data_IF_543262965711
#
_entry.id   IF_543262965711
#
_cell.length_a   1.000
_cell.length_b   1.000
_cell.length_c   1.000
_cell.angle_alpha   90.00
_cell.angle_beta   90.00
_cell.angle_gamma   90.00
#
_symmetry.space_group_name_H-M   'P 1'
#
loop_
_entity.id
_entity.type
_entity.pdbx_description
1 polymer ?
#
# COMPACT_ATOMS: atom_id res chain seq x y z
N UNK A 1 20.42 6.10 1.17
CA UNK A 1 18.87 5.69 0.37
C UNK A 1 18.96 3.97 0.01
N UNK A 2 17.85 3.63 0.97
CA UNK A 2 17.41 1.93 0.66
C UNK A 2 16.34 1.96 -0.08
N UNK A 3 16.08 0.82 -1.08
CA UNK A 3 15.26 0.53 -1.78
C UNK A 3 15.31 -0.92 -1.99
N UNK A 4 13.76 -1.13 -1.41
CA UNK A 4 12.84 -2.60 -1.50
C UNK A 4 12.80 -2.78 -2.87
N UNK A 5 13.54 -3.12 -3.36
CA UNK A 5 13.17 -2.98 -5.03
C UNK A 5 11.97 -4.55 -5.07
N UNK A 6 11.91 -5.04 -4.76
CA UNK A 6 10.61 -6.19 -4.59
C UNK A 6 10.35 -6.56 -3.16
N UNK A 7 8.62 -6.47 -2.62
CA UNK A 7 8.54 -6.56 -1.37
C UNK A 7 8.03 -8.51 -1.70
N UNK A 8 7.79 -9.35 -0.56
CA UNK A 8 7.75 -10.81 -0.56
C UNK A 8 6.34 -10.79 -1.00
N UNK A 9 5.28 -10.24 -1.10
CA UNK A 9 4.34 -10.73 -1.79
C UNK A 9 4.55 -10.62 -3.26
N UNK A 10 5.58 -9.62 -3.72
CA UNK A 10 5.64 -9.35 -5.27
C UNK A 10 6.43 -10.18 -5.55
N UNK A 11 6.75 -10.72 -7.44
CA UNK A 11 7.34 -11.34 -7.66
C UNK A 11 6.73 -12.43 -8.93
N UNK A 12 7.43 -13.17 -10.09
CA UNK A 12 6.46 -13.20 -10.90
C UNK A 12 6.40 -15.05 -10.77
N UNK A 13 6.98 -15.17 -9.90
CA UNK A 13 6.81 -16.37 -9.19
C UNK A 13 5.83 -16.76 -8.06
N UNK A 14 4.60 -17.32 -8.55
CA UNK A 14 3.57 -17.49 -7.37
C UNK A 14 3.87 -18.44 -6.40
N UNK A 15 4.84 -19.28 -6.48
CA UNK A 15 5.17 -20.19 -5.42
C UNK A 15 6.36 -19.68 -4.74
N UNK A 16 6.56 -18.50 -4.66
CA UNK A 16 7.84 -17.96 -4.06
C UNK A 16 7.13 -16.79 -3.25
N UNK A 17 6.07 -16.11 -3.25
CA UNK A 17 5.28 -14.79 -3.00
C UNK A 17 5.03 -15.62 -2.09
N UNK A 18 5.03 -14.61 -1.00
CA UNK A 18 4.28 -14.50 0.58
C UNK A 18 3.32 -13.39 1.11
N UNK A 19 3.18 -13.79 2.13
CA UNK A 19 2.09 -12.48 2.88
C UNK A 19 2.40 -11.28 3.08
N UNK A 20 1.28 -10.30 3.16
CA UNK A 20 1.57 -9.22 3.94
C UNK A 20 2.37 -8.68 5.26
N UNK A 21 1.94 -9.73 6.11
CA UNK A 21 3.14 -9.93 7.54
C UNK A 21 4.23 -9.88 6.70
N UNK A 22 4.75 -10.86 5.95
CA UNK A 22 6.47 -10.98 5.25
C UNK A 22 7.10 -9.51 5.25
N UNK A 23 5.87 -8.92 3.69
CA UNK A 23 6.35 -7.68 3.47
C UNK A 23 6.71 -6.35 5.04
N UNK A 24 5.78 -6.89 5.97
CA UNK A 24 5.38 -5.95 7.00
C UNK A 24 6.81 -5.97 8.20
N UNK A 25 7.20 -7.28 7.91
CA UNK A 25 8.68 -7.47 8.26
C UNK A 25 9.62 -7.14 7.70
N UNK A 26 10.10 -7.62 6.70
CA UNK A 26 10.49 -7.02 5.71
C UNK A 26 11.12 -5.41 5.56
N UNK A 27 10.24 -4.56 5.70
CA UNK A 27 10.17 -3.29 5.87
C UNK A 27 10.67 -2.78 7.18
N UNK A 28 10.24 -3.56 8.06
CA UNK A 28 10.72 -3.35 9.11
C UNK A 28 12.26 -3.10 9.53
N UNK A 29 12.75 -4.50 9.19
CA UNK A 29 13.98 -5.19 9.19
C UNK A 29 14.86 -3.69 8.37
N UNK A 30 14.54 -3.56 6.89
CA UNK A 30 14.99 -2.51 6.80
C UNK A 30 15.03 -0.91 7.32
N UNK A 31 14.07 -0.88 8.02
CA UNK A 31 13.88 0.57 8.70
C UNK A 31 14.99 0.31 9.60
N UNK A 32 15.12 -0.91 10.17
CA UNK A 32 16.14 -0.91 11.49
C UNK A 32 17.38 -0.72 10.67
N UNK A 33 18.09 -1.47 9.55
CA UNK A 33 19.21 -1.53 9.30
C UNK A 33 19.53 0.39 9.25
N UNK A 34 18.69 1.18 8.94
CA UNK A 34 19.68 2.55 8.02
C UNK A 34 20.16 3.11 9.64
N UNK A 35 20.94 4.58 9.02
CA UNK A 35 21.16 5.44 9.94
C UNK A 35 20.79 6.40 9.71
N UNK A 36 19.98 7.15 10.37
CA UNK A 36 19.42 8.65 10.38
C UNK A 36 17.53 8.49 10.41
N UNK A 37 17.22 9.45 9.70
CA UNK A 37 15.45 9.77 9.06
C UNK A 37 15.54 9.03 8.06
N UNK A 38 14.13 8.50 7.91
CA UNK A 38 13.28 7.66 6.82
C UNK A 38 12.68 8.49 6.63
N UNK A 39 12.33 8.01 5.08
CA UNK A 39 10.83 8.60 4.27
C UNK A 39 10.80 6.65 3.92
N UNK A 40 9.51 6.78 3.80
CA UNK A 40 8.79 5.77 3.48
C UNK A 40 8.04 5.93 2.28
N UNK A 41 7.72 5.36 0.82
CA UNK A 41 7.64 5.33 -0.43
C UNK A 41 6.35 4.21 -0.15
N UNK A 42 5.38 4.07 -0.63
CA UNK A 42 4.12 3.60 -0.82
C UNK A 42 3.58 3.44 -1.92
N UNK A 43 3.82 2.31 -2.93
CA UNK A 43 3.23 2.55 -4.30
C UNK A 43 2.06 1.32 -4.06
N UNK A 44 0.78 1.71 -4.89
CA UNK A 44 -0.53 0.64 -4.80
C UNK A 44 -0.54 0.20 -3.51
N UNK A 45 -1.29 -1.26 -3.34
CA UNK A 45 -0.62 -1.94 -2.19
C UNK A 45 0.46 -1.72 -1.01
N UNK A 46 1.83 -1.60 -1.58
CA UNK A 46 2.41 -0.58 -0.38
C UNK A 46 2.19 0.04 0.02
N UNK A 47 1.02 1.17 0.35
CA UNK A 47 0.45 1.99 0.89
C UNK A 47 0.07 1.53 2.84
N UNK A 48 -0.49 -0.02 2.84
CA UNK A 48 -0.97 -0.74 3.47
C UNK A 48 0.37 -0.93 4.66
N UNK A 49 1.29 -1.43 3.75
CA UNK A 49 2.82 -1.75 4.20
C UNK A 49 3.54 -0.31 5.03
N UNK A 50 3.39 0.48 4.65
CA UNK A 50 4.14 1.76 4.74
C UNK A 50 3.26 2.47 5.91
N UNK A 51 1.90 2.83 6.37
CA UNK A 51 0.94 3.13 7.07
C UNK A 51 1.35 1.99 8.23
N UNK A 52 1.16 0.73 8.44
CA UNK A 52 1.58 0.27 9.38
C UNK A 52 3.36 0.64 9.85
N UNK A 53 3.93 0.92 9.41
CA UNK A 53 5.37 1.38 10.14
C UNK A 53 5.40 2.79 10.14
N UNK A 54 4.31 3.49 9.65
CA UNK A 54 4.80 5.51 9.80
C UNK A 54 4.97 5.88 11.43
N UNK A 55 4.65 5.44 12.62
CA UNK A 55 5.14 5.68 13.96
C UNK A 55 5.87 5.05 14.50
N UNK A 56 7.09 4.58 13.40
CA UNK A 56 8.34 4.39 13.87
C UNK A 56 9.67 5.30 14.20
N UNK A 57 10.19 5.85 15.21
CA UNK A 57 10.44 6.82 16.21
C UNK A 57 11.80 7.63 14.70
N UNK A 58 11.80 6.56 13.37
CA UNK A 58 13.44 7.14 12.63
C UNK A 58 12.24 7.44 11.33
N UNK A 59 10.80 7.44 11.29
CA UNK A 59 9.90 7.68 9.71
C UNK A 59 9.46 9.21 9.94
N UNK A 60 10.35 10.35 9.19
CA UNK A 60 10.18 10.95 9.40
C UNK A 60 8.95 11.62 8.66
N UNK A 61 8.21 11.01 7.00
CA UNK A 61 7.44 11.38 6.17
C UNK A 61 7.10 10.22 5.62
N UNK A 62 6.02 9.69 4.87
CA UNK A 62 5.36 8.52 4.58
C UNK A 62 4.88 9.06 3.29
N UNK A 63 4.87 8.99 2.19
CA UNK A 63 4.77 9.22 0.63
C UNK A 63 3.92 8.44 -0.07
N UNK A 64 2.66 8.89 -0.42
CA UNK A 64 1.71 7.34 -1.19
C UNK A 64 1.84 8.05 -2.75
N UNK A 65 2.15 6.84 -3.01
CA UNK A 65 2.01 7.32 -4.80
C UNK A 65 1.09 6.22 -5.71
N UNK A 66 0.35 7.10 -6.28
CA UNK A 66 -1.19 6.02 -6.77
C UNK A 66 -0.88 4.96 -5.81
N UNK A 67 -1.20 5.23 -4.43
CA UNK A 67 -1.34 3.67 -3.39
C UNK A 67 -2.79 4.01 -2.33
N UNK A 68 -3.25 2.86 -1.59
CA UNK A 68 -3.99 2.91 -0.84
C UNK A 68 -3.48 3.53 0.50
N UNK A 69 -4.47 4.38 1.00
CA UNK A 69 -3.81 5.05 1.76
C UNK A 69 -5.19 4.57 3.29
N UNK A 70 -4.79 3.72 3.60
CA UNK A 70 -5.83 3.31 5.03
C UNK A 70 -5.58 3.72 6.47
N UNK A 71 -6.36 3.68 7.60
CA UNK A 71 -6.37 3.37 8.98
C UNK A 71 -5.80 2.08 9.01
N UNK A 72 -5.07 2.45 10.34
CA UNK A 72 -3.85 1.00 10.73
C UNK A 72 -5.04 -0.07 10.81
N UNK A 73 -4.42 -1.32 10.49
CA UNK A 73 -5.27 -2.33 10.40
C UNK A 73 -6.27 -2.47 10.10
N UNK A 74 -6.80 -1.70 9.17
CA UNK A 74 -8.21 -1.01 7.64
C UNK A 74 -7.55 -2.11 7.03
N UNK A 75 -8.55 -2.99 5.88
CA UNK A 75 -7.68 -4.24 4.94
C UNK A 75 -8.20 -2.73 3.68
N UNK A 76 -7.68 -4.03 2.74
CA UNK A 76 -7.92 -3.07 1.21
C UNK A 76 -8.93 -2.94 0.87
N UNK A 77 -10.08 -4.16 1.46
CA UNK A 77 -11.93 -4.43 0.82
C UNK A 77 -12.88 -3.10 2.08
N UNK A 78 -12.25 -2.97 2.94
CA UNK A 78 -12.92 -2.15 3.72
C UNK A 78 -12.71 -1.34 2.79
N UNK A 79 -11.79 -0.65 2.80
CA UNK A 79 -11.40 0.36 1.62
C UNK A 79 -11.80 0.68 0.44
N UNK A 80 -12.49 -0.51 -0.11
CA UNK A 80 -13.47 -0.66 -1.56
C UNK A 80 -14.57 -0.66 -1.32
N UNK A 81 -14.64 -0.65 0.21
CA UNK A 81 -16.33 -0.88 0.13
C UNK A 81 -17.27 -2.10 0.83
N UNK A 82 -15.73 -2.85 0.89
CA UNK A 82 -16.37 -4.62 1.39
C UNK A 82 -16.47 -5.45 -0.29
N UNK A 83 -16.51 -4.96 -1.26
CA UNK A 83 -16.95 -5.74 -2.53
C UNK A 83 -15.43 -6.39 -3.27
N UNK A 84 -15.29 -7.31 -3.90
CA UNK A 84 -14.17 -7.47 -4.76
C UNK A 84 -14.13 -6.46 -5.99
N UNK A 85 -13.18 -5.91 -6.31
CA UNK A 85 -12.90 -4.45 -6.63
C UNK A 85 -13.15 -5.67 -8.79
N UNK A 86 -13.65 -4.70 -9.77
CA UNK A 86 -14.12 -5.22 -10.49
C UNK A 86 -12.86 -5.12 -11.70
N UNK A 87 -11.57 -5.22 -11.47
CA UNK A 87 -10.38 -5.17 -12.20
C UNK A 87 -9.61 -6.15 -11.34
N UNK A 88 -10.45 -7.31 -10.51
CA UNK A 88 -9.72 -8.49 -9.90
C UNK A 88 -10.45 -9.77 -10.26
N UNK A 89 -10.10 -10.74 -10.86
CA UNK A 89 -10.19 -11.99 -10.81
C UNK A 89 -10.05 -13.24 -9.60
N UNK A 90 -10.91 -13.63 -9.04
CA UNK A 90 -10.21 -15.05 -8.19
C UNK A 90 -10.69 -16.22 -8.88
N UNK A 91 -9.33 -16.86 -9.01
CA UNK A 91 -8.97 -17.78 -9.82
C UNK A 91 -9.62 -18.92 -8.75
N UNK A 92 -9.51 -20.47 -9.16
CA UNK A 92 -10.20 -21.44 -8.57
C UNK A 92 -9.09 -22.02 -7.77
N UNK A 93 -7.89 -21.73 -7.66
CA UNK A 93 -6.72 -21.97 -7.26
C UNK A 93 -6.49 -21.51 -6.09
N UNK A 94 -7.45 -19.89 -5.60
CA UNK A 94 -7.35 -18.90 -4.69
C UNK A 94 -6.09 -17.90 -5.22
N UNK A 95 -5.47 -18.37 -6.09
CA UNK A 95 -4.94 -17.12 -6.42
C UNK A 95 -6.05 -15.81 -7.18
N UNK A 96 -5.01 -14.99 -7.36
CA UNK A 96 -6.17 -13.36 -8.16
C UNK A 96 -5.18 -12.90 -8.98
N UNK A 97 -6.05 -12.68 -10.46
CA UNK A 97 -5.44 -12.45 -11.22
C UNK A 97 -6.26 -10.96 -11.89
N UNK A 98 -5.44 -9.78 -13.08
CA UNK A 98 -6.08 -9.18 -13.31
C UNK A 98 -6.94 -9.36 -14.67
N UNK A 99 -8.85 -8.85 -14.75
CA UNK A 99 -9.34 -9.28 -15.62
C UNK A 99 -8.73 -8.58 -16.62
N UNK A 100 -9.02 -9.98 -17.47
CA UNK A 100 -8.69 -9.55 -18.75
C UNK A 100 -8.64 -8.70 -20.40
N UNK A 101 -9.63 -8.35 -19.78
CA UNK A 101 -10.77 -6.81 -20.36
C UNK A 101 -9.82 -5.79 -20.48
N UNK A 102 -9.66 -4.98 -21.15
CA UNK A 102 -9.08 -3.90 -21.04
C UNK A 102 -9.42 -2.96 -20.64
N UNK A 103 -10.73 -2.81 -21.77
CA UNK A 103 -11.96 -1.90 -21.26
C UNK A 103 -12.69 -1.76 -19.80
N UNK A 104 -12.55 -3.05 -19.15
CA UNK A 104 -12.83 -3.48 -17.34
C UNK A 104 -12.16 -2.70 -17.02
N UNK A 105 -10.84 -3.01 -17.36
CA UNK A 105 -9.37 -2.48 -16.21
C UNK A 105 -9.39 -0.92 -16.26
N UNK A 106 -9.31 0.07 -17.58
CA UNK A 106 -10.07 1.36 -17.61
C UNK A 106 -10.35 1.67 -17.32
N UNK A 107 -11.56 1.06 -17.35
CA UNK A 107 -13.11 1.90 -16.84
C UNK A 107 -13.03 1.91 -14.99
N UNK A 108 -11.75 0.50 -14.46
CA UNK A 108 -11.95 0.74 -12.87
C UNK A 108 -10.71 1.58 -12.38
N UNK A 109 -9.64 0.75 -13.13
CA UNK A 109 -8.16 1.44 -12.45
C UNK A 109 -8.45 3.13 -13.07
N UNK A 110 -9.08 3.44 -14.10
CA UNK A 110 -8.14 4.94 -14.69
C UNK A 110 -9.35 5.61 -14.47
N UNK A 111 -10.74 5.47 -14.51
CA UNK A 111 -12.18 6.38 -14.53
C UNK A 111 -12.11 7.39 -13.10
N UNK A 112 -11.51 6.63 -11.65
CA UNK A 112 -11.62 7.16 -10.21
C UNK A 112 -10.98 8.23 -10.06
N UNK A 113 -10.31 9.19 -11.00
CA UNK A 113 -9.29 9.53 -10.73
C UNK A 113 -9.60 11.32 -10.13
N UNK A 114 -11.03 11.36 -10.80
CA UNK A 114 -12.04 12.82 -10.27
C UNK A 114 -12.02 13.21 -8.92
N UNK A 115 -12.55 12.52 -8.10
CA UNK A 115 -12.96 12.70 -6.95
C UNK A 115 -11.92 12.14 -5.80
N UNK A 116 -11.53 11.37 -6.00
CA UNK A 116 -10.16 10.96 -4.35
C UNK A 116 -9.68 12.29 -3.56
N UNK A 117 -8.66 12.98 -4.67
CA UNK A 117 -8.32 14.26 -5.15
C UNK A 117 -8.80 14.77 -4.05
N UNK A 118 -10.39 15.43 -4.12
CA UNK A 118 -10.85 16.74 -3.58
C UNK A 118 -10.88 16.55 -2.25
N UNK A 119 -11.22 15.57 -1.37
CA UNK A 119 -11.41 15.26 0.01
C UNK A 119 -10.57 14.88 1.03
N UNK A 120 -8.84 14.96 0.00
CA UNK A 120 -7.62 14.92 0.93
C UNK A 120 -7.08 15.92 1.92
N UNK A 121 -7.60 16.90 2.05
CA UNK A 121 -7.08 18.44 2.50
C UNK A 121 -6.94 18.03 4.51
N UNK A 122 -7.84 17.44 4.87
CA UNK A 122 -7.69 17.48 6.24
C UNK A 122 -7.48 16.06 6.98
N UNK A 123 -7.00 15.53 5.98
CA UNK A 123 -5.81 13.93 6.32
C UNK A 123 -4.40 14.34 6.41
N UNK A 124 -4.07 15.12 5.52
CA UNK A 124 -2.66 15.35 5.43
C UNK A 124 -1.80 16.54 6.08
N UNK A 125 -2.63 16.77 7.03
CA UNK A 125 -1.95 17.85 7.84
C UNK A 125 -1.56 17.33 9.37
N UNK A 126 -3.05 16.57 9.84
CA UNK A 126 -3.25 16.02 11.12
C UNK A 126 -2.26 15.39 11.70
N UNK A 127 -0.77 15.82 11.47
CA UNK A 127 0.55 15.21 12.42
C UNK A 127 0.35 15.84 13.74
N UNK A 128 -0.02 15.33 14.49
CA UNK A 128 -0.37 15.86 16.00
C UNK A 128 1.66 16.39 16.03
N UNK A 129 1.71 17.45 16.60
CA UNK A 129 2.84 18.11 17.42
C UNK A 129 3.07 17.30 18.48
N UNK A 130 4.43 16.65 18.64
CA UNK A 130 4.74 15.96 20.14
C UNK A 130 4.96 17.14 20.80
N UNK A 131 4.61 17.01 21.80
CA UNK A 131 5.06 17.66 23.21
C UNK A 131 6.15 17.29 23.19
N UNK A 132 6.94 18.34 23.57
CA UNK A 132 8.66 18.10 24.40
C UNK A 132 8.46 17.09 25.57
#
# INVERSE_FOLDING_TARGET
MAVVEQLPSCGPDAETVTDTASDLRTAGETIASLDGPVVLVGRSSGGMAITERADRPRVGHTVYVAADWPERGQSVLDLLGGGMPLWLELLDDGTAQVVDDLDVRWKTLCAGSRGVARDAPDRLTSGRPHRR
#
